data_IF_999145514594
#
_entry.id   IF_999145514594
#
_cell.length_a   1.000
_cell.length_b   1.000
_cell.length_c   1.000
_cell.angle_alpha   90.00
_cell.angle_beta   90.00
_cell.angle_gamma   90.00
#
_symmetry.space_group_name_H-M   'P 1'
#
loop_
_entity.id
_entity.type
_entity.pdbx_description
1 polymer ?
#
# COMPACT_ATOMS: atom_id res chain seq x y z
N UNK A 1 21.54 -2.94 -21.55
CA UNK A 1 20.78 -3.24 -23.18
C UNK A 1 19.50 -2.66 -22.38
N UNK A 2 18.62 -1.95 -22.76
CA UNK A 2 17.33 -1.67 -22.35
C UNK A 2 16.18 -2.31 -22.99
N UNK A 3 16.18 -3.58 -22.30
CA UNK A 3 14.90 -4.55 -23.38
C UNK A 3 13.78 -4.05 -23.38
N UNK A 4 13.31 -4.08 -24.64
CA UNK A 4 12.46 -3.29 -25.43
C UNK A 4 11.12 -4.10 -24.83
N UNK A 5 10.67 -3.32 -24.19
CA UNK A 5 9.10 -4.14 -23.38
C UNK A 5 7.90 -3.77 -23.86
N UNK A 6 7.15 -4.28 -24.86
CA UNK A 6 6.11 -4.38 -25.28
C UNK A 6 4.88 -2.91 -24.61
N UNK A 7 4.69 -3.21 -23.13
CA UNK A 7 4.04 -2.75 -22.19
C UNK A 7 4.72 -2.31 -21.74
N UNK A 8 4.29 -0.64 -21.37
CA UNK A 8 4.93 0.05 -19.90
C UNK A 8 4.62 -0.87 -18.49
N UNK A 9 2.87 -0.77 -18.72
CA UNK A 9 2.12 -1.17 -17.43
C UNK A 9 1.44 -2.20 -17.73
N UNK A 10 1.26 -3.35 -16.72
CA UNK A 10 0.34 -4.20 -16.97
C UNK A 10 -0.48 -4.66 -15.60
N UNK A 11 -1.97 -4.36 -16.06
CA UNK A 11 -2.57 -4.76 -14.46
C UNK A 11 -3.28 -5.84 -14.33
N UNK A 12 -3.53 -6.66 -13.69
CA UNK A 12 -3.62 -8.09 -13.35
C UNK A 12 -4.36 -8.15 -12.36
N UNK A 13 -6.33 -8.78 -13.03
CA UNK A 13 -7.46 -8.30 -11.82
C UNK A 13 -8.19 -7.01 -12.03
N UNK A 14 -8.35 -6.48 -13.45
CA UNK A 14 -8.68 -5.77 -14.09
C UNK A 14 -10.23 -5.42 -13.71
N UNK A 15 -10.72 -6.78 -13.70
CA UNK A 15 -12.13 -7.27 -13.74
C UNK A 15 -12.77 -7.04 -12.41
N UNK A 16 -11.95 -6.84 -11.21
CA UNK A 16 -11.84 -6.42 -9.67
C UNK A 16 -12.52 -5.15 -9.90
N UNK A 17 -13.58 -4.89 -8.56
CA UNK A 17 -13.92 -3.61 -8.47
C UNK A 17 -12.81 -2.43 -8.36
N UNK A 18 -11.46 -2.51 -7.51
CA UNK A 18 -10.17 -2.31 -7.57
C UNK A 18 -9.66 -2.14 -9.04
N UNK A 19 -9.81 -3.30 -10.03
CA UNK A 19 -9.23 -3.19 -11.07
C UNK A 19 -9.86 -2.53 -11.82
N UNK A 20 -11.13 -2.01 -11.84
CA UNK A 20 -11.83 -0.85 -12.43
C UNK A 20 -11.55 0.08 -13.02
N UNK A 21 -11.69 0.94 -11.07
CA UNK A 21 -11.27 1.87 -10.96
C UNK A 21 -9.55 2.33 -11.38
N UNK A 22 -8.67 1.06 -11.01
CA UNK A 22 -6.99 1.31 -11.64
C UNK A 22 -7.31 1.35 -13.11
N UNK A 23 -8.10 0.34 -13.46
CA UNK A 23 -7.41 0.65 -14.98
C UNK A 23 -8.17 2.20 -15.46
N UNK A 24 -9.45 2.46 -15.01
CA UNK A 24 -9.89 4.19 -15.46
C UNK A 24 -9.68 5.17 -15.02
N UNK A 25 -8.43 5.38 -14.31
CA UNK A 25 -7.87 5.80 -13.82
C UNK A 25 -6.28 6.24 -14.48
N UNK A 26 -5.93 5.11 -14.67
CA UNK A 26 -4.89 4.77 -16.20
C UNK A 26 -5.18 5.08 -17.14
N UNK A 27 -6.25 4.67 -17.87
CA UNK A 27 -6.56 5.69 -19.08
C UNK A 27 -6.85 7.22 -19.08
N UNK A 28 -7.45 7.63 -17.94
CA UNK A 28 -7.02 9.13 -17.86
C UNK A 28 -5.75 9.66 -17.73
N UNK A 29 -5.24 8.88 -17.03
CA UNK A 29 -3.73 9.72 -16.73
C UNK A 29 -3.15 10.31 -18.10
N UNK A 30 -2.58 11.37 -18.25
CA UNK A 30 -1.66 12.11 -19.00
C UNK A 30 -0.41 11.52 -19.43
N UNK A 31 0.54 10.82 -18.72
CA UNK A 31 1.72 10.35 -18.78
C UNK A 31 1.40 9.51 -19.75
N UNK A 32 0.12 8.37 -19.52
CA UNK A 32 -0.30 7.26 -20.46
C UNK A 32 -0.45 7.67 -21.75
N UNK A 33 -1.06 8.88 -22.30
CA UNK A 33 -1.26 9.44 -23.58
C UNK A 33 0.01 8.95 -24.47
N UNK A 34 -0.42 7.73 -25.45
CA UNK A 34 0.52 7.29 -26.26
C UNK A 34 1.65 6.10 -26.06
N UNK A 35 1.26 6.11 -24.66
CA UNK A 35 1.94 4.56 -23.97
C UNK A 35 0.80 3.47 -24.20
N UNK A 36 2.02 2.15 -24.58
CA UNK A 36 1.19 0.89 -24.54
C UNK A 36 1.12 0.42 -23.42
N UNK A 37 -0.55 -0.21 -22.70
CA UNK A 37 -0.61 -0.88 -21.33
C UNK A 37 -1.39 -1.77 -21.77
N UNK A 38 -1.74 -2.87 -20.72
CA UNK A 38 -2.27 -3.96 -20.58
C UNK A 38 -3.67 -4.39 -19.84
N UNK A 39 -3.75 -4.57 -19.81
CA UNK A 39 -5.71 -4.96 -18.60
C UNK A 39 -5.44 -6.37 -18.88
N UNK A 40 -5.40 -7.57 -17.57
CA UNK A 40 -5.12 -8.91 -17.39
C UNK A 40 -6.20 -9.42 -16.86
N UNK A 41 -5.81 -10.63 -17.19
CA UNK A 41 -7.31 -11.40 -16.00
C UNK A 41 -7.30 -12.90 -16.96
N UNK A 42 -7.89 -13.86 -16.39
CA UNK A 42 -8.17 -15.25 -16.76
C UNK A 42 -9.39 -15.23 -17.66
N UNK A 43 -10.72 -14.17 -17.37
CA UNK A 43 -11.72 -14.19 -18.04
C UNK A 43 -11.58 -13.42 -19.30
N UNK A 44 -11.85 -13.87 -20.58
CA UNK A 44 -11.34 -13.12 -21.74
C UNK A 44 -12.64 -11.75 -22.00
N UNK A 45 -14.39 -12.85 -21.68
CA UNK A 45 -15.31 -11.86 -21.98
C UNK A 45 -15.80 -10.86 -20.85
N UNK A 46 -15.00 -10.92 -19.81
CA UNK A 46 -15.02 -9.42 -18.51
C UNK A 46 -13.97 -8.69 -19.01
N UNK A 47 -12.83 -9.08 -19.62
CA UNK A 47 -11.41 -8.25 -19.76
C UNK A 47 -12.06 -7.06 -20.97
N UNK A 48 -12.78 -7.89 -21.91
CA UNK A 48 -13.05 -7.02 -23.03
C UNK A 48 -14.49 -6.41 -22.63
N UNK A 49 -15.60 -6.56 -21.81
CA UNK A 49 -16.42 -5.89 -21.41
C UNK A 49 -15.73 -4.15 -20.41
N UNK A 50 -14.42 -5.11 -19.49
CA UNK A 50 -13.24 -3.55 -19.12
C UNK A 50 -12.89 -2.89 -20.02
N UNK A 51 -12.19 -2.99 -21.15
CA UNK A 51 -11.69 -2.83 -22.00
C UNK A 51 -12.58 -1.73 -23.05
N UNK A 52 -14.02 -2.13 -23.35
CA UNK A 52 -14.95 -0.91 -24.03
C UNK A 52 -15.23 -0.35 -23.02
N UNK A 53 -14.94 0.07 -21.79
CA UNK A 53 -15.52 1.39 -21.06
C UNK A 53 -13.97 2.09 -20.69
N UNK A 54 -12.92 1.69 -21.09
CA UNK A 54 -11.81 2.81 -21.47
C UNK A 54 -12.29 3.37 -22.39
N UNK A 55 -11.09 4.64 -22.77
CA UNK A 55 -11.31 5.44 -23.94
C UNK A 55 -10.18 5.13 -24.59
N UNK A 56 -8.48 4.66 -24.33
CA UNK A 56 -7.39 5.14 -24.98
C UNK A 56 -7.70 3.61 -25.99
N UNK A 57 -7.36 3.77 -27.34
CA UNK A 57 -7.66 2.50 -28.13
C UNK A 57 -6.08 2.00 -27.93
N UNK A 58 -5.13 2.17 -26.99
CA UNK A 58 -4.17 1.70 -26.90
C UNK A 58 -3.88 0.85 -25.68
N UNK A 59 -4.78 0.47 -25.09
CA UNK A 59 -4.93 -0.91 -23.80
C UNK A 59 -4.84 -2.16 -24.14
N UNK A 60 -4.28 -2.59 -24.38
CA UNK A 60 -4.51 -4.23 -24.53
C UNK A 60 -5.16 -5.16 -23.98
N UNK A 61 -5.52 -6.01 -24.32
CA UNK A 61 -6.24 -7.24 -23.27
C UNK A 61 -5.38 -8.31 -23.34
N UNK A 62 -4.84 -8.66 -22.32
CA UNK A 62 -4.12 -10.38 -22.01
C UNK A 62 -4.90 -11.09 -21.36
N UNK A 63 -5.01 -12.09 -21.73
CA UNK A 63 -5.73 -13.27 -21.19
C UNK A 63 -4.38 -14.30 -20.62
N UNK A 64 -4.57 -14.67 -19.52
CA UNK A 64 -3.22 -15.31 -18.58
C UNK A 64 -4.38 -15.96 -16.99
N UNK A 65 -4.00 -16.99 -17.37
CA UNK A 65 -3.92 -17.76 -16.00
C UNK A 65 -3.10 -18.37 -15.30
N UNK A 66 -2.86 -17.79 -13.86
CA UNK A 66 -1.27 -18.08 -13.43
C UNK A 66 -1.12 -19.69 -13.21
N UNK A 67 -2.06 -20.21 -13.36
CA UNK A 67 -1.59 -21.79 -13.55
C UNK A 67 -0.68 -22.10 -14.70
N UNK A 68 -0.68 -21.10 -15.90
CA UNK A 68 0.36 -21.15 -16.66
C UNK A 68 1.55 -20.97 -17.05
N UNK A 69 2.54 -21.16 -16.62
CA UNK A 69 3.56 -20.81 -16.00
C UNK A 69 4.51 -20.21 -17.22
N UNK A 70 3.99 -20.84 -18.15
CA UNK A 70 4.86 -20.70 -19.27
C UNK A 70 4.13 -18.93 -19.98
N UNK A 71 3.20 -19.14 -19.95
CA UNK A 71 2.29 -17.71 -19.93
C UNK A 71 2.02 -16.78 -19.29
N UNK A 72 2.92 -16.88 -18.09
CA UNK A 72 3.12 -15.98 -17.13
C UNK A 72 4.18 -15.25 -17.19
N UNK A 73 5.46 -16.00 -17.55
CA UNK A 73 6.79 -15.87 -17.91
C UNK A 73 6.58 -15.08 -19.38
N UNK A 74 5.95 -15.44 -20.16
CA UNK A 74 5.52 -14.82 -21.35
C UNK A 74 4.70 -13.08 -21.30
N UNK A 75 3.96 -13.25 -20.76
CA UNK A 75 3.58 -11.85 -20.21
C UNK A 75 4.25 -11.35 -19.50
N UNK A 76 5.47 -11.50 -18.80
CA UNK A 76 5.46 -10.59 -17.43
C UNK A 76 6.96 -10.37 -18.54
N UNK A 77 7.73 -11.05 -19.01
CA UNK A 77 9.15 -10.41 -19.92
C UNK A 77 8.72 -9.69 -21.34
N UNK A 78 7.22 -9.05 -21.29
CA UNK A 78 6.64 -8.10 -22.49
C UNK A 78 6.57 -6.83 -21.93
N UNK A 79 6.68 -6.73 -20.21
CA UNK A 79 6.06 -5.52 -19.71
C UNK A 79 7.01 -4.80 -18.75
N UNK A 80 7.01 -3.81 -18.36
CA UNK A 80 8.38 -3.13 -17.37
C UNK A 80 7.29 -2.99 -16.03
N UNK A 81 6.37 -2.84 -15.74
CA UNK A 81 6.32 -3.10 -14.20
C UNK A 81 4.47 -3.98 -14.43
N UNK A 82 3.84 -4.77 -13.68
CA UNK A 82 2.97 -5.35 -13.25
C UNK A 82 2.89 -4.94 -12.13
N UNK A 83 1.32 -4.59 -12.02
CA UNK A 83 0.84 -4.24 -10.77
C UNK A 83 -0.81 -5.27 -10.83
N UNK A 84 -1.37 -5.64 -9.85
CA UNK A 84 -2.13 -6.42 -9.30
C UNK A 84 -3.29 -6.12 -8.59
N UNK A 85 -4.45 -6.52 -8.61
CA UNK A 85 -5.45 -6.45 -8.04
C UNK A 85 -6.25 -7.38 -7.32
N UNK A 86 -5.44 -8.77 -7.82
CA UNK A 86 -6.25 -9.96 -8.08
C UNK A 86 -6.06 -10.90 -6.40
N UNK A 87 -6.26 -10.17 -5.49
CA UNK A 87 -6.40 -10.46 -3.97
C UNK A 87 -7.91 -11.73 -3.50
N UNK A 88 -7.41 -12.04 -2.68
CA UNK A 88 -6.43 -12.75 -1.63
C UNK A 88 -4.95 -13.41 -2.57
N UNK A 89 -3.75 -12.45 -2.55
CA UNK A 89 -2.75 -13.24 -3.50
C UNK A 89 -2.02 -14.24 -2.66
N UNK A 90 -2.13 -14.68 -1.33
CA UNK A 90 -2.04 -16.03 -0.99
C UNK A 90 -2.60 -17.22 -1.48
N UNK A 91 -4.08 -17.45 -2.17
CA UNK A 91 -4.93 -17.97 -2.48
C UNK A 91 -5.54 -18.30 -3.96
N UNK A 92 -4.62 -16.94 -4.95
CA UNK A 92 -4.85 -17.09 -6.26
C UNK A 92 -3.86 -16.79 -6.91
N UNK A 93 -2.87 -17.71 -6.59
CA UNK A 93 -1.45 -17.77 -7.16
C UNK A 93 -0.43 -16.43 -7.28
N UNK A 94 -0.86 -15.90 -6.18
CA UNK A 94 0.25 -14.49 -6.69
C UNK A 94 1.45 -14.83 -6.35
N UNK A 95 1.89 -15.63 -5.62
CA UNK A 95 3.33 -16.16 -5.74
C UNK A 95 3.77 -16.06 -7.21
N UNK A 96 3.23 -17.18 -8.34
CA UNK A 96 3.66 -17.36 -9.49
C UNK A 96 3.97 -15.80 -10.23
N UNK A 97 3.02 -15.22 -10.22
CA UNK A 97 3.05 -13.72 -10.91
C UNK A 97 4.20 -12.66 -10.56
N UNK A 98 4.55 -13.00 -9.06
CA UNK A 98 5.42 -11.91 -8.00
C UNK A 98 6.46 -12.39 -8.41
N UNK A 99 7.02 -14.17 -8.49
CA UNK A 99 7.86 -14.65 -8.56
C UNK A 99 8.25 -14.40 -10.15
N UNK A 100 7.79 -14.74 -11.14
CA UNK A 100 7.91 -14.21 -12.62
C UNK A 100 7.94 -13.14 -12.54
N UNK A 101 8.22 -12.15 -12.23
CA UNK A 101 8.86 -10.32 -11.83
C UNK A 101 10.29 -10.31 -11.49
N UNK A 102 10.04 -10.71 -9.98
CA UNK A 102 11.28 -11.09 -9.34
C UNK A 102 12.72 -11.43 -10.32
N UNK A 103 12.30 -13.06 -10.97
CA UNK A 103 13.23 -13.31 -11.93
C UNK A 103 13.68 -13.02 -12.86
N UNK A 104 12.99 -12.08 -13.97
CA UNK A 104 12.70 -11.78 -14.83
C UNK A 104 13.44 -9.87 -14.88
N UNK A 105 13.58 -9.40 -13.49
CA UNK A 105 13.95 -7.94 -13.78
C UNK A 105 12.80 -7.16 -13.59
N UNK A 106 11.78 -7.50 -13.79
CA UNK A 106 10.30 -6.71 -13.55
C UNK A 106 9.51 -6.38 -12.62
N UNK A 107 9.40 -4.68 -12.83
CA UNK A 107 8.79 -4.46 -11.49
C UNK A 107 7.31 -4.95 -10.98
N UNK A 108 7.21 -5.03 -10.17
CA UNK A 108 5.94 -5.26 -9.49
C UNK A 108 5.05 -4.44 -8.12
N UNK A 109 3.92 -4.42 -7.84
CA UNK A 109 3.20 -4.03 -6.75
C UNK A 109 1.84 -4.38 -6.83
N UNK A 110 1.62 -4.86 -5.62
CA UNK A 110 0.00 -5.15 -5.02
C UNK A 110 -0.26 -4.53 -3.88
N UNK A 111 -1.52 -5.01 -3.23
CA UNK A 111 -2.19 -4.07 -2.52
C UNK A 111 -2.62 -5.41 -0.75
N UNK A 112 -1.70 -5.81 -1.17
CA UNK A 112 -1.61 -6.46 -0.03
C UNK A 112 -1.48 -6.61 1.46
N UNK A 113 -2.43 -6.38 2.45
CA UNK A 113 -2.11 -6.48 3.74
C UNK A 113 -1.98 -7.44 4.50
N UNK A 114 -1.61 -8.51 3.53
CA UNK A 114 -1.82 -10.00 4.42
C UNK A 114 0.29 -9.84 5.16
N UNK A 115 0.12 -9.60 6.32
CA UNK A 115 1.77 -9.86 6.91
C UNK A 115 2.72 -11.17 6.98
N UNK A 116 1.85 -11.94 6.86
CA UNK A 116 2.24 -13.55 6.92
C UNK A 116 2.64 -13.99 4.91
N UNK A 117 1.78 -13.52 4.10
CA UNK A 117 2.03 -13.48 2.67
C UNK A 117 2.93 -12.69 2.49
N UNK A 118 3.86 -11.25 3.23
CA UNK A 118 4.20 -10.09 2.35
C UNK A 118 5.54 -10.94 3.04
N UNK A 119 5.81 -11.68 4.64
CA UNK A 119 6.85 -12.29 4.97
C UNK A 119 7.48 -13.20 3.76
N UNK A 120 6.66 -14.64 3.50
CA UNK A 120 6.71 -15.58 2.58
C UNK A 120 7.47 -14.67 1.38
N UNK A 121 6.87 -14.04 0.77
CA UNK A 121 7.59 -13.54 -0.64
C UNK A 121 8.90 -12.78 -0.01
N UNK A 122 8.66 -12.03 0.83
CA UNK A 122 10.20 -11.51 1.90
C UNK A 122 11.61 -12.33 1.56
N UNK A 123 10.93 -13.38 2.13
CA UNK A 123 12.32 -14.50 2.50
C UNK A 123 12.90 -15.27 1.09
N UNK A 124 11.32 -15.48 -0.21
CA UNK A 124 11.62 -15.77 -1.06
C UNK A 124 12.36 -15.54 -2.09
N UNK A 125 12.29 -14.28 -2.09
CA UNK A 125 12.32 -13.72 -3.28
C UNK A 125 12.91 -12.42 -3.75
N UNK A 126 13.25 -12.23 -2.07
CA UNK A 126 14.17 -10.35 -2.15
C UNK A 126 14.99 -10.58 -2.44
N UNK A 127 16.41 -11.76 -2.15
CA UNK A 127 17.64 -11.77 -2.79
C UNK A 127 17.45 -12.12 -4.54
N UNK A 128 16.34 -12.61 -5.02
CA UNK A 128 16.10 -13.00 -6.36
C UNK A 128 15.75 -11.68 -7.06
N UNK A 129 15.22 -10.59 -6.41
CA UNK A 129 14.81 -9.17 -7.01
C UNK A 129 15.97 -8.19 -7.10
N UNK A 130 16.95 -8.47 -5.95
CA UNK A 130 18.20 -7.46 -5.70
C UNK A 130 18.73 -8.15 -7.16
N UNK A 131 19.06 -9.20 -7.34
CA UNK A 131 19.91 -10.29 -8.25
C UNK A 131 19.44 -9.54 -9.77
N UNK A 132 18.56 -9.44 -9.64
CA UNK A 132 17.78 -8.89 -10.56
C UNK A 132 17.21 -7.55 -11.37
N UNK A 133 17.66 -6.44 -10.40
CA UNK A 133 16.92 -5.55 -10.70
C UNK A 133 15.30 -5.43 -10.32
N UNK A 134 15.11 -5.83 -9.81
CA UNK A 134 13.64 -6.12 -9.72
C UNK A 134 13.36 -5.11 -8.54
N UNK A 135 12.17 -4.15 -8.34
CA UNK A 135 11.78 -3.75 -7.30
C UNK A 135 10.55 -4.52 -7.28
N UNK A 136 10.00 -4.93 -6.33
CA UNK A 136 9.18 -5.28 -5.64
C UNK A 136 8.50 -4.67 -4.24
N UNK A 137 6.90 -3.81 -5.13
CA UNK A 137 6.56 -2.95 -4.14
C UNK A 137 4.94 -3.62 -3.05
N UNK A 138 5.29 -4.14 -1.95
CA UNK A 138 3.59 -4.76 -1.56
C UNK A 138 3.33 -4.13 -0.49
N UNK A 139 1.74 -3.84 -1.12
CA UNK A 139 0.86 -3.25 -0.28
C UNK A 139 1.09 -1.54 -1.22
N UNK A 140 1.23 -1.48 -2.14
CA UNK A 140 0.91 -0.12 -2.84
C UNK A 140 -0.14 0.82 -2.81
N UNK A 141 -0.77 0.52 -1.78
CA UNK A 141 -2.03 1.60 -1.24
C UNK A 141 -2.12 2.06 -0.08
N UNK A 142 -3.40 2.52 0.14
CA UNK A 142 -3.70 3.03 1.54
C UNK A 142 -2.92 2.25 2.99
N UNK A 143 -3.01 1.43 3.03
CA UNK A 143 -2.83 0.17 4.02
C UNK A 143 -1.31 -0.04 4.05
N UNK A 144 -0.45 1.12 3.46
CA UNK A 144 1.07 1.36 3.46
C UNK A 144 1.30 3.10 3.07
N UNK A 145 1.18 3.35 2.13
CA UNK A 145 1.68 4.58 1.47
C UNK A 145 1.82 6.19 2.64
N UNK A 146 0.50 6.08 3.26
CA UNK A 146 0.12 7.13 4.16
C UNK A 146 1.06 6.99 5.00
N UNK A 147 1.32 5.89 5.73
CA UNK A 147 2.49 5.94 7.35
C UNK A 147 3.67 5.86 6.82
N UNK A 148 3.75 5.00 5.74
CA UNK A 148 5.50 4.33 5.35
C UNK A 148 6.24 5.73 4.91
N UNK A 149 5.58 6.66 3.95
CA UNK A 149 6.01 7.97 3.59
C UNK A 149 5.89 9.00 4.57
N UNK A 150 4.86 8.58 5.36
CA UNK A 150 5.13 9.54 6.50
C UNK A 150 5.82 9.71 7.12
N UNK A 151 6.47 8.63 7.46
CA UNK A 151 7.72 8.41 8.75
C UNK A 151 8.89 8.38 7.59
N UNK A 152 8.78 8.46 6.62
CA UNK A 152 10.24 8.84 5.37
C UNK A 152 10.07 10.57 5.73
N UNK A 153 9.51 11.22 5.27
CA UNK A 153 8.80 12.74 5.30
C UNK A 153 9.76 13.16 6.88
N UNK A 154 9.01 12.75 8.18
CA UNK A 154 9.33 13.00 9.54
C UNK A 154 10.46 12.78 9.81
N UNK A 155 10.96 11.91 9.28
CA UNK A 155 12.66 11.60 9.19
C UNK A 155 13.35 12.46 9.30
N UNK A 156 13.18 13.14 8.11
CA UNK A 156 13.88 13.69 6.84
C UNK A 156 14.29 14.81 7.73
N UNK A 157 12.52 15.82 7.89
CA UNK A 157 12.82 16.96 8.99
C UNK A 157 13.28 17.29 9.98
N UNK A 158 13.59 15.95 10.82
CA UNK A 158 14.68 15.94 12.35
C UNK A 158 16.09 15.56 11.67
N UNK A 159 16.27 15.75 10.84
CA UNK A 159 17.83 15.60 9.89
C UNK A 159 18.42 13.58 10.31
N UNK A 160 17.31 12.49 10.48
CA UNK A 160 17.64 11.51 11.07
C UNK A 160 18.17 10.47 9.54
N UNK A 161 19.21 10.62 9.42
CA UNK A 161 19.82 9.40 8.47
C UNK A 161 20.60 8.21 9.34
N UNK A 162 21.05 7.65 7.58
CA UNK A 162 21.62 6.15 8.42
C UNK A 162 22.93 6.54 9.49
N UNK A 163 23.36 7.60 9.36
CA UNK A 163 24.79 8.03 10.56
C UNK A 163 23.85 8.60 11.75
N UNK A 164 22.78 8.44 12.42
CA UNK A 164 22.33 9.05 13.40
C UNK A 164 22.30 8.38 14.04
N UNK A 165 23.43 8.25 15.29
CA UNK A 165 23.28 7.98 16.84
C UNK A 165 22.23 8.18 17.96
N UNK A 166 21.61 8.93 17.38
CA UNK A 166 20.63 9.49 18.59
C UNK A 166 18.96 8.37 18.32
N UNK A 167 18.88 8.17 19.52
CA UNK A 167 16.99 7.11 19.41
C UNK A 167 16.11 8.55 18.77
N UNK A 168 15.40 7.83 17.66
CA UNK A 168 13.97 8.71 17.55
C UNK A 168 12.91 8.32 17.74
N UNK A 169 11.72 8.71 18.10
CA UNK A 169 10.31 7.86 18.38
C UNK A 169 9.51 8.76 17.18
N UNK A 170 8.92 7.63 16.27
CA UNK A 170 7.67 8.26 15.67
C UNK A 170 6.76 7.54 16.05
N UNK A 171 5.77 8.60 16.02
CA UNK A 171 4.35 8.17 16.22
C UNK A 171 3.51 9.01 14.84
N UNK A 172 3.03 7.83 14.40
CA UNK A 172 1.66 7.98 12.91
C UNK A 172 0.18 8.18 14.14
N UNK A 173 -0.46 9.61 13.73
CA UNK A 173 -1.91 9.54 14.12
C UNK A 173 -2.47 9.36 13.25
N UNK A 174 -3.59 8.86 12.97
CA UNK A 174 -4.84 9.60 12.09
C UNK A 174 -6.17 9.73 13.04
N UNK A 175 -6.32 11.32 12.50
CA UNK A 175 -6.94 12.01 12.56
C UNK A 175 -8.17 11.82 12.03
N UNK A 176 -7.98 11.33 10.50
CA UNK A 176 -9.25 11.24 9.94
C UNK A 176 -9.29 10.01 9.29
N UNK A 177 -10.21 9.42 8.90
CA UNK A 177 -10.15 7.71 7.96
C UNK A 177 -11.94 7.51 7.52
N UNK A 178 -12.57 8.35 6.29
CA UNK A 178 -13.66 8.14 6.32
C UNK A 178 -13.84 6.76 4.77
N UNK A 179 -13.64 6.00 5.36
CA UNK A 179 -13.95 4.78 3.92
C UNK A 179 -14.31 3.67 4.34
N UNK A 180 -14.79 2.73 3.46
CA UNK A 180 -14.96 0.90 3.36
C UNK A 180 -13.99 0.25 3.49
N UNK A 181 -14.01 -0.88 4.10
CA UNK A 181 -13.26 -1.91 3.64
C UNK A 181 -13.16 -2.79 2.08
N UNK A 182 -12.18 -3.44 1.87
CA UNK A 182 -12.29 -4.14 0.71
C UNK A 182 -12.77 -5.47 1.01
N UNK A 183 -13.64 -5.79 -0.09
CA UNK A 183 -13.74 -7.19 0.14
C UNK A 183 -12.76 -8.28 0.19
N UNK A 184 -11.58 -7.96 -0.55
CA UNK A 184 -10.27 -8.47 -0.64
C UNK A 184 -9.65 -8.22 0.85
N UNK A 185 -9.99 -7.56 1.29
CA UNK A 185 -9.26 -7.01 3.23
C UNK A 185 -9.72 -8.23 4.16
N UNK A 186 -11.72 -8.56 3.64
CA UNK A 186 -12.56 -9.49 4.53
C UNK A 186 -11.66 -10.92 3.93
N UNK A 187 -11.20 -10.94 2.86
CA UNK A 187 -11.00 -12.27 2.47
C UNK A 187 -9.77 -12.56 3.12
N UNK A 188 -8.63 -11.57 3.15
CA UNK A 188 -6.99 -11.62 3.43
C UNK A 188 -7.15 -11.83 4.96
N UNK A 189 -8.17 -11.60 5.90
CA UNK A 189 -8.45 -11.72 7.35
C UNK A 189 -8.80 -13.85 7.68
N UNK A 190 -9.85 -13.74 6.53
CA UNK A 190 -9.89 -15.18 6.46
C UNK A 190 -9.01 -16.12 6.60
N UNK A 191 -7.95 -15.65 4.97
CA UNK A 191 -6.16 -16.36 4.78
C UNK A 191 -6.01 -16.54 5.13
N UNK A 192 -5.31 -14.72 6.84
CA UNK A 192 -4.58 -15.41 7.72
C UNK A 192 -4.98 -16.04 8.70
N UNK A 193 -6.75 -16.46 9.11
CA UNK A 193 -7.37 -17.66 9.97
C UNK A 193 -7.19 -19.16 9.40
N UNK A 194 -7.46 -19.09 8.23
CA UNK A 194 -6.78 -20.17 7.48
C UNK A 194 -5.15 -20.19 7.67
N UNK A 195 -4.38 -19.74 7.38
CA UNK A 195 -2.47 -19.89 7.48
C UNK A 195 -2.40 -20.27 8.86
N UNK A 196 -3.11 -19.77 10.19
CA UNK A 196 -2.60 -20.02 11.36
C UNK A 196 -3.01 -21.34 11.25
N UNK A 197 -4.68 -21.89 11.01
CA UNK A 197 -5.02 -22.97 11.75
C UNK A 197 -4.53 -24.15 10.45
N UNK A 198 -3.71 -23.84 9.19
CA UNK A 198 -3.18 -24.84 8.80
C UNK A 198 -1.71 -24.91 8.97
N UNK A 199 -0.87 -24.15 9.77
CA UNK A 199 0.26 -24.43 10.60
C UNK A 199 1.38 -23.71 9.60
N UNK A 200 1.20 -23.27 8.54
CA UNK A 200 1.59 -22.42 7.47
C UNK A 200 2.63 -20.86 8.19
N UNK A 201 1.64 -20.30 9.07
CA UNK A 201 2.15 -19.22 9.81
C UNK A 201 2.15 -19.69 11.46
N UNK A 202 3.35 -19.66 12.26
CA UNK A 202 3.16 -19.61 13.90
C UNK A 202 2.48 -18.41 14.34
N UNK A 203 1.81 -18.51 15.34
CA UNK A 203 1.38 -17.24 16.24
C UNK A 203 1.97 -16.88 16.78
N UNK A 204 3.04 -16.73 16.48
CA UNK A 204 4.34 -16.13 17.24
C UNK A 204 4.85 -15.02 16.20
N UNK A 205 5.15 -16.37 15.04
CA UNK A 205 5.96 -15.19 13.71
C UNK A 205 4.19 -14.27 13.43
N UNK A 206 3.29 -14.61 13.74
CA UNK A 206 2.17 -13.22 13.35
C UNK A 206 2.02 -12.49 14.23
N UNK A 207 2.42 -12.73 15.09
CA UNK A 207 2.24 -11.08 16.08
C UNK A 207 3.99 -10.61 16.34
N UNK A 208 5.29 -11.30 15.89
CA UNK A 208 6.13 -10.36 15.63
C UNK A 208 6.14 -9.34 14.99
N UNK A 209 6.27 -7.77 15.72
CA UNK A 209 6.37 -6.36 15.46
C UNK A 209 6.81 -6.55 14.11
N UNK A 210 8.13 -7.23 13.79
CA UNK A 210 8.95 -6.98 12.99
C UNK A 210 8.81 -8.73 11.88
N UNK A 211 7.81 -8.75 11.32
CA UNK A 211 7.13 -10.02 10.76
C UNK A 211 7.66 -9.61 9.27
N UNK A 212 8.05 -8.27 8.69
CA UNK A 212 8.35 -7.95 7.79
C UNK A 212 9.45 -7.52 7.71
N UNK A 213 10.43 -7.74 8.62
CA UNK A 213 12.01 -7.23 8.88
C UNK A 213 12.78 -8.74 9.63
N UNK A 214 12.56 -9.73 8.74
CA UNK A 214 12.74 -10.78 9.83
C UNK A 214 14.61 -10.30 10.04
N UNK A 215 14.87 -11.28 11.36
CA UNK A 215 16.27 -10.86 11.87
C UNK A 215 16.45 -9.68 12.38
N UNK A 216 15.64 -8.54 12.58
CA UNK A 216 15.95 -7.52 13.14
C UNK A 216 15.93 -7.47 14.78
N UNK A 217 16.89 -7.24 15.24
CA UNK A 217 17.29 -7.39 16.66
C UNK A 217 17.35 -6.27 17.08
N UNK A 218 15.94 -4.74 17.19
CA UNK A 218 16.04 -3.85 17.52
C UNK A 218 15.87 -3.48 19.40
N UNK A 219 17.10 -2.67 19.62
CA UNK A 219 16.95 -2.00 20.73
C UNK A 219 15.20 -1.25 21.68
N UNK A 220 14.59 -1.15 21.12
CA UNK A 220 13.57 -1.91 21.60
C UNK A 220 13.07 -2.99 22.45
N UNK A 221 13.73 -2.88 23.71
CA UNK A 221 13.44 -3.67 25.00
C UNK A 221 12.36 -3.54 25.68
N UNK A 222 10.97 -2.84 24.91
CA UNK A 222 10.08 -3.09 25.48
C UNK A 222 9.04 -4.13 24.69
N UNK A 223 8.39 -4.99 25.14
CA UNK A 223 7.34 -5.62 24.43
C UNK A 223 5.96 -4.50 23.57
N UNK A 224 6.42 -4.28 21.84
CA UNK A 224 5.91 -3.91 21.56
C UNK A 224 5.13 -4.77 20.90
N UNK A 225 3.61 -3.94 20.24
CA UNK A 225 2.80 -4.82 19.34
C UNK A 225 3.34 -4.75 17.86
N UNK A 226 2.09 -5.36 17.19
CA UNK A 226 2.61 -5.37 15.92
C UNK A 226 2.22 -3.18 15.35
N UNK A 227 1.05 -3.01 16.16
CA UNK A 227 1.37 -1.24 15.71
C UNK A 227 1.87 -0.74 16.75
N UNK A 228 3.49 -1.11 17.53
CA UNK A 228 4.04 -0.40 17.86
C UNK A 228 3.69 0.14 19.43
N UNK A 229 2.65 0.00 19.85
CA UNK A 229 1.88 0.54 20.76
C UNK A 229 2.61 -0.86 22.33
N UNK A 230 2.55 -0.16 23.29
CA UNK A 230 2.61 -1.39 24.50
C UNK A 230 1.78 -2.08 24.78
N UNK A 231 2.08 -3.74 25.19
CA UNK A 231 0.60 -4.21 25.58
C UNK A 231 -0.28 -4.08 26.31
N UNK A 232 -1.20 -4.37 26.21
CA UNK A 232 -2.65 -3.68 27.18
C UNK A 232 -2.82 -2.57 26.71
N UNK A 233 -2.27 -1.44 25.68
CA UNK A 233 -2.68 -0.23 25.51
C UNK A 233 -4.00 -0.09 24.93
N UNK A 234 -4.68 0.79 25.75
CA UNK A 234 -6.15 1.15 25.83
C UNK A 234 -6.07 2.96 25.26
N UNK A 235 -5.11 3.51 25.28
CA UNK A 235 -5.57 5.25 24.89
C UNK A 235 -4.37 6.01 25.97
N UNK A 236 -3.93 6.78 25.89
CA UNK A 236 -3.37 7.74 26.33
C UNK A 236 -3.74 9.16 26.30
N UNK A 237 -3.42 9.83 27.23
CA UNK A 237 -3.53 11.59 26.82
C UNK A 237 -2.26 11.78 26.18
N UNK A 238 -2.72 12.95 25.25
CA UNK A 238 -1.70 13.78 24.34
C UNK A 238 -2.55 15.43 23.87
N UNK A 239 -1.13 15.74 24.12
CA UNK A 239 -1.24 17.29 24.26
C UNK A 239 -2.20 18.37 22.94
N UNK A 240 -1.48 17.48 21.65
CA UNK A 240 -2.27 18.03 20.34
C UNK A 240 -3.59 16.94 20.10
N UNK A 241 -3.48 15.67 20.44
CA UNK A 241 -4.92 15.33 20.17
C UNK A 241 -6.09 14.80 20.97
N UNK A 242 -5.57 15.46 22.35
CA UNK A 242 -6.25 15.31 23.21
C UNK A 242 -6.15 13.40 23.71
N UNK A 243 -6.86 12.34 23.39
CA UNK A 243 -6.73 11.24 24.05
C UNK A 243 -6.18 10.24 22.25
N UNK A 244 -5.29 9.32 22.47
CA UNK A 244 -4.80 8.41 21.33
C UNK A 244 -5.47 7.20 21.74
N UNK A 245 -6.01 6.87 20.52
CA UNK A 245 -6.57 5.43 20.90
C UNK A 245 -5.78 4.42 19.55
N UNK A 246 -5.90 2.97 20.18
CA UNK A 246 -5.97 1.99 18.91
C UNK A 246 -6.44 2.22 17.85
N UNK A 247 -5.40 1.77 16.77
CA UNK A 247 -5.75 2.13 15.35
C UNK A 247 -6.10 1.05 14.52
N UNK A 248 -7.05 0.92 14.13
CA UNK A 248 -7.36 -0.94 13.45
C UNK A 248 -7.01 -1.14 12.58
N UNK A 249 -5.61 -0.35 11.45
CA UNK A 249 -4.64 -0.80 10.41
C UNK A 249 -3.38 -0.92 10.95
N UNK A 250 -3.56 -0.19 12.31
CA UNK A 250 -1.86 -0.01 12.86
C UNK A 250 -0.98 -1.45 12.93
N UNK A 251 -1.70 -2.73 13.22
CA UNK A 251 -0.90 -3.52 12.86
C UNK A 251 -0.60 -4.49 11.47
N UNK A 252 -1.16 -3.70 10.42
CA UNK A 252 -0.66 -3.74 9.26
C UNK A 252 0.61 -2.75 8.70
N UNK A 253 -0.04 -1.59 8.70
CA UNK A 253 0.73 -0.43 8.39
C UNK A 253 2.25 -0.42 9.08
N UNK A 254 2.04 -0.65 10.74
CA UNK A 254 3.85 -0.09 11.49
C UNK A 254 4.55 -1.01 10.67
N UNK A 255 4.22 -2.63 10.55
CA UNK A 255 5.62 -3.63 10.45
C UNK A 255 5.99 -3.01 9.01
N UNK A 256 5.14 -2.39 7.93
CA UNK A 256 5.74 -1.64 6.56
C UNK A 256 6.45 -0.97 7.03
N UNK A 257 6.43 0.42 7.82
CA UNK A 257 7.27 1.16 8.34
C UNK A 257 8.73 0.65 8.83
N UNK A 258 8.26 -0.38 9.65
CA UNK A 258 9.85 -0.88 10.05
C UNK A 258 10.91 -1.51 9.26
N UNK A 259 10.12 -2.18 8.44
CA UNK A 259 10.93 -2.52 7.30
C UNK A 259 11.34 -1.53 6.69
N UNK A 260 10.98 -0.41 6.60
CA UNK A 260 11.39 0.63 5.63
C UNK A 260 12.44 1.22 6.61
N UNK A 261 12.28 1.16 8.20
CA UNK A 261 13.26 1.29 8.69
C UNK A 261 14.55 0.38 9.23
N UNK A 262 14.50 -1.21 8.90
CA UNK A 262 15.67 -2.05 8.65
C UNK A 262 16.12 -1.77 7.16
N UNK A 263 15.53 -1.85 6.10
CA UNK A 263 16.40 -1.78 4.95
C UNK A 263 17.08 -0.42 4.69
N UNK A 264 16.92 0.54 5.61
CA UNK A 264 17.50 1.90 6.10
C UNK A 264 18.56 1.58 6.85
N UNK A 265 18.73 0.71 7.38
CA UNK A 265 19.88 0.76 8.96
C UNK A 265 18.94 1.12 9.97
N UNK A 266 18.14 2.01 9.78
CA UNK A 266 17.65 2.77 10.76
C UNK A 266 16.52 1.94 12.01
N UNK A 267 16.59 0.79 12.17
CA UNK A 267 15.89 -0.04 13.35
C UNK A 267 15.85 -0.11 14.51
N UNK A 268 17.71 -0.22 14.58
CA UNK A 268 18.22 0.13 15.99
C UNK A 268 18.42 1.64 16.88
N UNK A 269 17.84 2.81 16.14
CA UNK A 269 17.73 3.61 16.51
C UNK A 269 16.72 4.66 16.46
N UNK A 270 15.58 4.23 15.42
CA UNK A 270 13.84 4.89 15.24
C UNK A 270 12.75 3.30 15.40
N UNK A 271 11.91 3.72 16.62
CA UNK A 271 10.93 3.26 16.47
C UNK A 271 9.72 4.21 16.01
N UNK A 272 8.90 3.06 15.74
CA UNK A 272 7.58 3.85 14.77
C UNK A 272 6.11 2.78 15.71
N UNK A 273 5.27 3.43 15.89
CA UNK A 273 4.08 3.45 16.78
C UNK A 273 2.75 4.09 15.67
N UNK A 274 1.55 3.35 15.99
CA UNK A 274 0.41 3.79 15.32
C UNK A 274 -0.68 4.11 16.13
N UNK A 275 -1.72 4.90 16.04
CA UNK A 275 -2.90 5.18 16.83
C UNK A 275 -3.14 6.24 16.16
N UNK A 276 -4.77 6.25 16.45
CA UNK A 276 -5.91 7.79 16.10
C UNK A 276 -6.20 8.60 17.04
N UNK A 277 -7.11 9.33 16.79
CA UNK A 277 -7.88 10.07 17.36
C UNK A 277 -9.53 10.37 17.63
N UNK A 278 -10.06 10.24 18.75
CA UNK A 278 -11.36 10.33 19.00
C UNK A 278 -12.26 11.24 17.55
N UNK A 279 -11.27 12.05 17.44
CA UNK A 279 -11.95 13.07 15.67
C UNK A 279 -11.89 12.47 14.98
N UNK A 280 -11.42 11.28 14.43
CA UNK A 280 -11.53 10.20 13.38
C UNK A 280 -12.55 9.18 13.25
N UNK A 281 -12.95 9.12 15.10
CA UNK A 281 -14.05 7.96 14.97
C UNK A 281 -15.31 9.32 15.06
N UNK A 282 -15.30 10.22 15.72
CA UNK A 282 -16.32 11.17 15.11
C UNK A 282 -16.79 11.62 13.85
N UNK A 283 -16.03 11.82 12.80
CA UNK A 283 -16.24 12.08 11.64
C UNK A 283 -16.77 11.03 11.06
N UNK A 284 -16.52 9.59 11.50
CA UNK A 284 -16.84 8.66 10.65
C UNK A 284 -18.37 8.58 11.21
N UNK A 285 -18.97 8.67 12.35
CA UNK A 285 -20.10 8.81 12.42
C UNK A 285 -21.16 9.83 12.03
N UNK A 286 -20.20 11.28 12.11
CA UNK A 286 -20.95 11.89 11.50
C UNK A 286 -21.76 11.71 9.60
N UNK A 287 -20.68 11.43 9.24
CA UNK A 287 -20.94 10.99 7.55
C UNK A 287 -22.04 9.85 7.54
N UNK A 288 -21.48 8.69 8.12
CA UNK A 288 -22.61 7.64 8.28
C UNK A 288 -24.08 8.23 8.51
N UNK A 289 -24.30 9.14 9.82
CA UNK A 289 -25.59 9.50 10.33
C UNK A 289 -25.75 10.47 9.18
N UNK A 290 -25.08 11.48 8.57
CA UNK A 290 -25.76 12.45 7.93
C UNK A 290 -26.56 11.80 6.84
N UNK A 291 -26.03 10.83 6.06
CA UNK A 291 -26.12 9.83 5.13
C UNK A 291 -26.94 8.39 4.99
N UNK A 292 -26.86 8.21 5.90
CA UNK A 292 -27.69 6.53 6.33
C UNK A 292 -28.83 7.15 7.03
N UNK A 293 -29.24 7.99 7.39
CA UNK A 293 -30.77 8.07 8.06
C UNK A 293 -31.81 8.78 7.06
N UNK A 294 -31.36 7.99 5.74
CA UNK A 294 -32.87 8.22 5.16
C UNK A 294 -32.60 9.42 3.26
N UNK A 295 -33.34 8.61 2.92
CA UNK A 295 -33.56 9.25 1.30
C UNK A 295 -33.84 10.38 1.62
N UNK A 296 -33.67 11.54 0.17
CA UNK A 296 -32.41 11.43 -0.89
C UNK A 296 -30.95 11.48 -1.31
N UNK A 297 -30.11 11.19 0.10
CA UNK A 297 -29.34 11.57 0.07
C UNK A 297 -28.01 10.76 0.40
N UNK A 298 -28.45 9.29 0.31
CA UNK A 298 -26.94 8.43 0.12
C UNK A 298 -27.58 6.79 0.49
N UNK A 299 -27.41 6.34 0.03
CA UNK A 299 -27.28 4.64 0.34
C UNK A 299 -26.08 4.37 1.49
N UNK A 300 -26.51 3.26 2.09
CA UNK A 300 -25.33 3.10 3.83
C UNK A 300 -24.21 2.27 3.09
N UNK A 301 -23.21 2.37 3.99
CA UNK A 301 -22.19 2.10 4.12
C UNK A 301 -22.32 0.72 4.20
N UNK A 302 -21.71 -0.62 3.09
CA UNK A 302 -21.70 -2.07 3.30
C UNK A 302 -20.06 -2.41 3.72
N UNK A 303 -20.35 -2.85 4.66
CA UNK A 303 -18.87 -3.21 5.49
C UNK A 303 -18.77 -4.63 5.26
N UNK A 304 -19.58 -5.20 4.69
CA UNK A 304 -19.24 -6.94 4.26
C UNK A 304 -20.21 -6.76 2.68
N UNK A 305 -18.39 -6.18 1.89
CA UNK A 305 -19.01 -6.24 0.25
C UNK A 305 -18.79 -7.47 -0.15
N UNK A 306 -19.66 -8.12 -1.11
CA UNK A 306 -19.71 -9.40 -2.07
C UNK A 306 -18.61 -8.94 -3.14
N UNK A 307 -17.31 -9.86 -3.45
CA UNK A 307 -16.22 -9.79 -4.38
C UNK A 307 -16.70 -9.00 -5.64
N UNK A 308 -16.51 -7.69 -5.49
CA UNK A 308 -16.89 -7.30 -7.16
C UNK A 308 -17.70 -6.12 -6.57
N UNK A 309 -18.38 -6.06 -5.41
CA UNK A 309 -18.90 -4.68 -5.09
C UNK A 309 -17.85 -3.99 -4.29
N UNK A 310 -18.21 -2.73 -3.98
CA UNK A 310 -17.61 -1.07 -4.06
C UNK A 310 -18.83 -0.56 -2.88
N UNK A 311 -17.87 0.22 -2.33
CA UNK A 311 -18.40 1.32 -1.62
C UNK A 311 -19.96 2.02 -1.87
N UNK A 312 -20.90 2.83 -1.70
CA UNK A 312 -22.09 3.98 -2.16
C UNK A 312 -20.97 4.86 -2.94
N UNK A 313 -21.52 5.28 -4.20
CA UNK A 313 -20.70 6.34 -5.11
C UNK A 313 -20.03 7.89 -3.96
N UNK A 314 -21.21 8.07 -3.51
CA UNK A 314 -21.02 8.83 -2.49
C UNK A 314 -19.52 8.93 -1.49
N UNK A 315 -19.63 7.62 -0.81
CA UNK A 315 -18.23 7.31 -0.44
C UNK A 315 -16.98 7.13 -0.97
N UNK A 316 -17.18 6.41 -2.50
CA UNK A 316 -15.95 6.99 -3.52
C UNK A 316 -15.66 8.11 -3.82
N UNK A 317 -16.25 9.06 -3.27
CA UNK A 317 -16.20 10.82 -4.15
C UNK A 317 -15.37 10.84 -2.81
N UNK A 318 -15.77 11.26 -1.42
CA UNK A 318 -16.14 12.21 -0.04
C UNK A 318 -15.34 11.54 0.82
N UNK A 319 -15.13 10.11 0.66
CA UNK A 319 -14.16 9.86 2.03
C UNK A 319 -12.51 10.24 1.31
N UNK A 320 -11.69 10.01 2.64
CA UNK A 320 -10.68 11.35 2.73
C UNK A 320 -9.91 9.81 4.10
N UNK A 321 -8.85 10.45 4.25
CA UNK A 321 -8.17 10.08 5.20
C UNK A 321 -6.81 11.22 5.75
N UNK A 322 -6.16 11.55 6.62
CA UNK A 322 -5.29 12.25 6.88
C UNK A 322 -4.64 11.48 8.45
N UNK A 323 -3.29 11.43 8.36
CA UNK A 323 -2.07 10.80 9.04
C UNK A 323 -1.53 11.76 9.55
N UNK A 324 -0.83 12.05 10.76
CA UNK A 324 -0.22 13.55 11.01
C UNK A 324 1.42 12.51 11.68
N UNK A 325 2.38 12.16 10.59
CA UNK A 325 3.62 11.41 11.43
C UNK A 325 4.66 12.34 12.29
N UNK A 326 4.78 12.79 13.69
CA UNK A 326 5.63 13.22 14.17
C UNK A 326 7.21 12.42 14.28
N UNK A 327 8.24 13.13 14.36
CA UNK A 327 9.66 12.26 14.79
C UNK A 327 10.07 13.16 15.87
N UNK A 328 10.11 12.19 16.77
CA UNK A 328 10.64 13.29 18.41
C UNK A 328 11.88 12.29 18.50
N UNK A 329 13.33 13.62 17.92
CA UNK A 329 14.87 12.86 18.59
C UNK A 329 14.73 13.36 20.26
N UNK A 330 15.92 12.34 21.06
CA UNK A 330 15.65 12.45 21.81
C UNK A 330 17.01 13.86 22.13
N UNK A 331 17.56 14.75 21.49
CA UNK A 331 17.97 15.67 22.06
C UNK A 331 17.02 16.95 21.63
N UNK A 332 15.49 16.88 21.46
CA UNK A 332 14.53 17.58 21.75
C UNK A 332 13.54 18.34 20.15
N UNK A 333 14.69 17.87 19.24
CA UNK A 333 14.22 18.26 17.69
C UNK A 333 13.34 17.43 17.15
N UNK A 334 12.18 18.07 17.15
CA UNK A 334 10.71 17.49 16.43
C UNK A 334 10.66 17.92 14.97
N UNK A 335 9.79 16.61 13.98
CA UNK A 335 9.30 17.15 13.12
C UNK A 335 8.27 16.89 12.78
N UNK A 336 7.19 17.46 12.23
CA UNK A 336 6.06 16.44 11.70
C UNK A 336 5.35 16.85 10.69
N UNK A 337 5.63 15.46 9.96
CA UNK A 337 4.79 15.54 8.43
C UNK A 337 3.34 14.89 8.75
N UNK A 338 2.51 15.82 7.70
CA UNK A 338 1.26 15.37 7.80
C UNK A 338 1.00 14.86 5.59
N UNK A 339 0.20 13.82 6.43
CA UNK A 339 -0.41 12.94 4.47
C UNK A 339 -1.97 12.78 5.11
N UNK A 340 -2.31 13.46 3.69
CA UNK A 340 -4.09 13.88 3.63
C UNK A 340 -3.85 13.04 2.09
N UNK A 341 -5.54 12.66 1.72
CA UNK A 341 -6.18 12.44 0.60
C UNK A 341 -7.10 12.08 0.48
N UNK A 342 -7.87 12.41 -0.94
CA UNK A 342 -8.90 12.16 -1.37
C UNK A 342 -9.83 10.98 -1.94
N UNK A 343 -10.84 10.69 -1.43
CA UNK A 343 -11.72 9.63 -1.97
C UNK A 343 -11.26 8.42 -1.09
N UNK A 344 -12.36 7.78 -0.71
CA UNK A 344 -12.58 6.15 -0.23
C UNK A 344 -11.16 5.48 -0.29
N UNK A 345 -10.64 5.18 1.29
CA UNK A 345 -9.20 4.90 1.10
C UNK A 345 -8.88 3.41 0.92
N UNK A 346 -10.52 2.43 0.93
CA UNK A 346 -10.52 1.59 0.41
C UNK A 346 -10.23 0.54 -0.88
N UNK A 347 -10.63 1.78 -1.50
CA UNK A 347 -10.72 1.54 -3.17
C UNK A 347 -10.61 2.64 -3.72
N UNK A 348 -11.15 3.49 -4.00
CA UNK A 348 -10.32 4.88 -4.71
C UNK A 348 -9.66 5.39 -4.54
N UNK A 349 -9.07 5.98 -3.38
CA UNK A 349 -7.72 6.61 -2.98
C UNK A 349 -6.65 5.36 -3.56
N UNK A 350 -7.50 4.20 -2.86
CA UNK A 350 -6.12 3.55 -3.30
C UNK A 350 -5.78 2.52 -4.59
N UNK A 351 -6.46 2.45 -5.50
CA UNK A 351 -6.54 2.37 -6.67
C UNK A 351 -5.80 3.61 -7.56
N UNK A 352 -5.78 4.93 -7.14
CA UNK A 352 -4.84 5.79 -7.14
C UNK A 352 -3.19 6.13 -7.26
N UNK A 353 -3.44 5.48 -5.72
CA UNK A 353 -1.92 5.33 -4.78
C UNK A 353 -1.46 4.09 -6.08
N UNK A 354 -1.83 3.01 -6.53
CA UNK A 354 -1.47 2.01 -7.07
C UNK A 354 -1.04 2.36 -8.11
N UNK A 355 -1.40 3.15 -9.12
CA UNK A 355 -1.64 3.31 -10.89
C UNK A 355 -0.18 4.65 -10.42
N UNK A 356 -0.03 5.44 -9.28
CA UNK A 356 0.70 6.31 -9.53
C UNK A 356 2.33 5.43 -9.19
N UNK A 357 2.51 4.30 -7.93
CA UNK A 357 3.06 3.55 -8.07
C UNK A 357 3.72 2.86 -8.82
N UNK A 358 2.91 2.33 -10.13
CA UNK A 358 2.64 1.95 -11.22
C UNK A 358 3.90 3.02 -12.55
N UNK A 359 3.56 4.23 -12.49
CA UNK A 359 3.65 5.17 -13.10
C UNK A 359 4.98 5.62 -12.62
N UNK A 360 5.01 5.43 -11.09
CA UNK A 360 6.64 5.74 -10.58
C UNK A 360 8.07 4.65 -10.97
N UNK A 361 7.20 2.96 -10.86
CA UNK A 361 8.28 2.19 -11.37
C UNK A 361 8.44 2.04 -12.75
N UNK A 362 7.19 2.71 -13.57
CA UNK A 362 7.81 2.71 -15.25
C UNK A 362 8.33 3.74 -16.06
N UNK A 363 8.56 5.07 -15.22
CA UNK A 363 8.93 6.46 -15.90
C UNK A 363 9.87 6.90 -15.31
N UNK A 364 9.92 7.09 -13.60
CA UNK A 364 10.79 7.92 -12.86
C UNK A 364 12.01 7.06 -13.04
N UNK A 365 12.95 6.13 -13.73
CA UNK A 365 13.73 5.23 -14.00
C UNK A 365 15.29 6.32 -13.17
N UNK A 366 15.33 7.67 -13.31
CA UNK A 366 16.67 8.00 -12.58
C UNK A 366 16.03 8.75 -10.84
N UNK A 367 14.71 8.89 -10.90
CA UNK A 367 14.36 9.85 -9.41
C UNK A 367 14.14 9.08 -8.26
N UNK A 368 14.07 7.67 -8.30
CA UNK A 368 14.19 6.35 -7.47
C UNK A 368 14.97 5.82 -6.86
N UNK A 369 15.26 5.54 -5.63
CA UNK A 369 15.93 5.07 -5.39
C UNK A 369 16.63 4.14 -6.02
N UNK A 370 18.48 3.64 -5.58
CA UNK A 370 19.09 2.47 -6.62
C UNK A 370 18.66 1.26 -6.21
N UNK A 371 18.07 0.92 -5.01
CA UNK A 371 17.63 -0.22 -4.27
C UNK A 371 16.68 -1.21 -5.24
N UNK A 372 16.78 -2.54 -5.35
CA UNK A 372 16.20 -3.53 -5.73
C UNK A 372 16.03 -4.60 -4.80
N UNK A 373 14.99 -5.30 -5.07
CA UNK A 373 14.66 -6.16 -4.10
C UNK A 373 13.07 -6.32 -3.51
N UNK A 374 12.63 -6.95 -2.59
CA UNK A 374 11.03 -6.95 -2.18
C UNK A 374 11.09 -5.92 -1.00
N UNK A 375 10.77 -4.16 -1.66
CA UNK A 375 10.72 -3.24 -0.49
C UNK A 375 9.64 -2.36 -0.50
N UNK A 376 9.59 -1.52 -0.01
CA UNK A 376 8.15 -0.68 0.81
C UNK A 376 8.39 0.27 -0.41
N UNK A 377 6.85 1.38 -0.01
CA UNK A 377 7.16 2.28 -1.18
C UNK A 377 8.16 3.45 -0.18
N UNK A 378 8.15 3.56 0.33
CA UNK A 378 9.20 4.45 0.58
C UNK A 378 10.54 4.24 0.50
N UNK A 379 11.08 3.19 0.47
CA UNK A 379 12.25 2.41 -0.09
C UNK A 379 12.64 2.76 -1.25
N UNK A 380 10.90 2.05 -2.06
CA UNK A 380 11.66 2.11 -3.55
C UNK A 380 11.29 3.10 -4.20
N UNK A 381 10.23 4.12 -4.03
CA UNK A 381 10.26 5.05 -4.52
C UNK A 381 10.27 6.36 -3.94
N UNK A 382 10.38 6.63 -2.75
CA UNK A 382 10.96 7.52 -2.15
C UNK A 382 10.33 9.11 -2.57
N UNK A 383 11.07 9.95 -2.86
CA UNK A 383 10.81 11.70 -3.22
C UNK A 383 10.09 11.19 -4.43
N UNK A 384 10.34 10.59 -5.58
CA UNK A 384 9.62 10.53 -6.61
C UNK A 384 8.13 9.88 -6.55
N UNK A 385 7.40 9.00 -5.69
CA UNK A 385 6.46 8.62 -4.97
C UNK A 385 5.18 9.71 -4.52
N UNK A 386 6.34 10.46 -3.80
CA UNK A 386 5.85 11.77 -2.80
C UNK A 386 5.25 12.98 -3.77
N UNK A 387 6.63 13.73 -4.39
CA UNK A 387 6.24 14.48 -5.81
C UNK A 387 4.29 14.03 -6.82
N UNK A 388 5.10 12.45 -6.82
CA UNK A 388 3.57 12.10 -8.05
C UNK A 388 2.56 12.09 -7.30
N UNK A 389 2.56 11.71 -5.78
CA UNK A 389 1.31 11.72 -5.23
C UNK A 389 0.50 13.00 -4.89
N UNK A 390 1.81 13.66 -4.51
CA UNK A 390 1.27 15.46 -3.97
C UNK A 390 0.57 16.05 -5.60
N UNK A 391 1.14 15.79 -6.81
CA UNK A 391 1.04 16.25 -8.34
C UNK A 391 -0.60 15.58 -9.04
N UNK A 392 -0.73 14.41 -8.62
CA UNK A 392 -1.26 13.97 -9.00
C UNK A 392 -2.98 14.64 -9.03
N UNK A 393 -4.10 14.31 -10.23
CA UNK A 393 -5.14 15.12 -10.50
C UNK A 393 -4.89 16.94 -10.36
N UNK A 394 -3.42 17.73 -10.66
CA UNK A 394 -3.16 18.47 -10.61
C UNK A 394 -3.05 19.48 -8.96
N UNK A 395 -2.76 18.50 -8.32
CA UNK A 395 -2.06 18.68 -6.83
C UNK A 395 -3.91 18.47 -5.64
N UNK A 396 -5.09 18.12 -6.70
CA UNK A 396 -6.11 17.47 -5.76
C UNK A 396 -5.87 16.09 -4.97
N UNK A 397 -5.04 15.80 -5.52
CA UNK A 397 -5.01 14.22 -4.46
C UNK A 397 -4.91 14.07 -3.58
N UNK A 398 -3.71 13.93 -2.85
CA UNK A 398 -2.87 13.85 -1.47
C UNK A 398 -1.77 15.26 -1.57
N UNK A 399 -1.76 15.45 -0.10
CA UNK A 399 -0.89 16.35 0.34
C UNK A 399 0.13 15.80 1.03
N UNK A 400 1.14 15.66 1.23
CA UNK A 400 2.19 15.31 1.50
C UNK A 400 2.92 16.14 1.94
N UNK A 401 3.36 16.89 2.99
CA UNK A 401 4.21 18.11 3.56
C UNK A 401 4.72 17.85 4.60
N UNK A 402 6.05 18.56 5.04
CA UNK A 402 6.17 18.35 6.42
C UNK A 402 5.77 19.92 6.94
N UNK A 403 5.14 19.83 8.03
CA UNK A 403 4.41 20.99 9.21
C UNK A 403 5.63 21.43 9.85
#
# INVERSE_FOLDING_TARGET
MTKTSKFDILLYGATGFTGKLTAAYLDQHPELAGRRWAIAGRNAASLKAVRATLNSEQVEVVVCALTDTAAVDAMVASTRVVITTAGPFSTHDGEKLLGACARAGVHYSDLSGEGFWQREMIDQYHATAVASGAKIVLGGGVDSIPSDLGAYLALRGVGSDENSDKPVRLTGVYTEYSGSFSGGTLASGKARELALSSGRITSEALNDPYILAPGTQCTDAEESTLDGMPRGFRGQLDRTYGMLLPFFMGKINAPVVRRSLTLRGLADVVTYRECCSPGMWGRMAWLSGSRGLGYPLGEPINFKPKPGQGPPKWLLKQGAFTVYVTAEREDGRSARAVVAGKGDPGYGATSKMLSEVALCLSLDHERKPADAGVLTPATALGDALVERLASAQGGNFMRLELS
#
